data_IF_088685016791
#
_entry.id   IF_088685016791
#
_cell.length_a   1.000
_cell.length_b   1.000
_cell.length_c   1.000
_cell.angle_alpha   90.00
_cell.angle_beta   90.00
_cell.angle_gamma   90.00
#
_symmetry.space_group_name_H-M   'P 1'
#
loop_
_entity.id
_entity.type
_entity.pdbx_description
1 polymer ?
#
# COMPACT_ATOMS: atom_id res chain seq x y z
N UNK A 1 80.17 -10.56 -24.74
CA UNK A 1 81.35 -9.64 -25.43
C UNK A 1 80.81 -8.64 -26.48
N UNK A 2 80.99 -7.08 -26.36
CA UNK A 2 81.86 -6.38 -25.77
C UNK A 2 80.68 -5.26 -25.18
N UNK A 3 80.76 -4.44 -24.23
CA UNK A 3 80.80 -3.31 -23.90
C UNK A 3 81.14 -1.94 -24.33
N UNK A 4 80.26 -0.92 -24.25
CA UNK A 4 80.92 0.38 -24.32
C UNK A 4 79.66 1.30 -23.99
N UNK A 5 80.65 2.04 -22.99
CA UNK A 5 80.53 2.91 -21.82
C UNK A 5 80.38 4.28 -22.01
N UNK A 6 79.79 4.72 -21.16
CA UNK A 6 79.73 6.08 -20.76
C UNK A 6 79.53 7.51 -21.81
N UNK A 7 78.35 8.35 -20.91
CA UNK A 7 78.20 9.91 -21.42
C UNK A 7 76.86 10.07 -20.80
N UNK A 8 77.43 10.54 -19.11
CA UNK A 8 76.70 11.57 -18.68
C UNK A 8 76.14 12.50 -18.87
N UNK A 9 75.09 13.50 -19.11
CA UNK A 9 74.97 14.93 -19.05
C UNK A 9 73.70 14.84 -18.37
N UNK A 10 74.33 15.66 -17.49
CA UNK A 10 73.14 16.49 -16.21
C UNK A 10 73.28 17.71 -17.00
N UNK A 11 71.78 18.00 -17.30
CA UNK A 11 71.15 19.60 -17.20
C UNK A 11 70.42 19.73 -16.23
N UNK A 12 70.16 20.07 -15.67
CA UNK A 12 69.41 20.75 -14.75
C UNK A 12 68.79 22.21 -15.60
N UNK A 13 67.75 21.98 -15.50
CA UNK A 13 66.72 23.00 -16.47
C UNK A 13 65.28 22.44 -15.94
N UNK A 14 64.84 23.92 -15.17
CA UNK A 14 63.73 24.18 -14.66
C UNK A 14 62.40 23.66 -15.22
N UNK A 15 61.12 23.36 -14.51
CA UNK A 15 59.96 23.09 -14.56
C UNK A 15 59.51 24.02 -15.44
N UNK A 16 58.63 23.53 -16.72
CA UNK A 16 57.74 23.78 -17.05
C UNK A 16 56.43 22.42 -17.30
N UNK A 17 55.96 22.85 -16.45
CA UNK A 17 54.69 21.75 -16.61
C UNK A 17 54.03 22.72 -17.07
N UNK A 18 53.35 22.42 -18.64
CA UNK A 18 52.79 22.88 -19.63
C UNK A 18 50.98 22.33 -19.18
N UNK A 19 50.61 23.04 -18.81
CA UNK A 19 49.43 22.75 -18.19
C UNK A 19 48.32 22.74 -19.73
N UNK A 20 47.92 21.55 -20.16
CA UNK A 20 46.89 21.05 -21.10
C UNK A 20 45.89 21.67 -20.38
N UNK A 21 45.53 22.68 -20.27
CA UNK A 21 43.86 23.29 -20.27
C UNK A 21 42.85 22.61 -21.30
N UNK A 22 42.60 20.98 -20.76
CA UNK A 22 41.88 20.54 -21.86
C UNK A 22 40.10 21.62 -21.63
N UNK A 23 39.92 22.10 -22.74
CA UNK A 23 38.55 23.18 -22.74
C UNK A 23 37.82 21.99 -22.77
N UNK A 24 37.17 21.20 -22.22
CA UNK A 24 35.76 20.91 -22.04
C UNK A 24 34.88 21.64 -22.11
N UNK A 25 34.28 21.70 -23.46
CA UNK A 25 33.05 22.68 -23.44
C UNK A 25 32.13 21.91 -23.04
N UNK A 26 31.80 22.51 -21.55
CA UNK A 26 30.15 22.27 -21.04
C UNK A 26 29.39 22.91 -21.62
N UNK A 27 28.86 22.04 -22.76
CA UNK A 27 27.57 22.07 -22.76
C UNK A 27 26.60 21.98 -21.55
N UNK A 28 26.33 23.61 -21.40
CA UNK A 28 25.37 23.59 -20.25
C UNK A 28 23.85 22.96 -20.43
N UNK A 29 23.51 21.56 -20.57
CA UNK A 29 22.34 21.38 -20.27
C UNK A 29 22.08 21.48 -19.41
N UNK A 30 21.17 22.58 -19.17
CA UNK A 30 20.27 23.00 -18.48
C UNK A 30 19.38 22.02 -17.43
N UNK A 31 19.42 21.57 -16.20
CA UNK A 31 18.90 20.43 -16.33
C UNK A 31 17.41 20.92 -16.15
N UNK A 32 16.74 20.00 -17.06
CA UNK A 32 15.17 20.32 -17.18
C UNK A 32 14.84 20.12 -15.48
N UNK A 33 13.57 21.42 -15.79
CA UNK A 33 13.06 21.64 -14.02
C UNK A 33 12.36 20.37 -13.88
N UNK A 34 12.88 19.88 -13.09
CA UNK A 34 11.95 18.54 -12.51
C UNK A 34 10.25 18.52 -12.36
N UNK A 35 9.21 17.87 -13.13
CA UNK A 35 8.31 18.23 -12.81
C UNK A 35 7.66 17.89 -11.74
N UNK A 36 6.95 18.43 -11.12
CA UNK A 36 6.35 18.54 -9.54
C UNK A 36 5.75 17.37 -9.34
N UNK A 37 6.38 16.54 -8.29
CA UNK A 37 5.40 15.58 -8.08
C UNK A 37 4.08 15.15 -7.93
N UNK A 38 3.31 13.90 -8.32
CA UNK A 38 1.94 14.44 -8.23
C UNK A 38 1.83 14.33 -6.77
N UNK A 39 0.78 14.73 -6.23
CA UNK A 39 0.32 15.10 -4.98
C UNK A 39 -0.27 14.09 -4.12
N UNK A 40 -0.42 12.87 -5.00
CA UNK A 40 -1.33 11.32 -5.11
C UNK A 40 -0.38 10.28 -5.63
N UNK A 41 0.59 9.33 -5.16
CA UNK A 41 0.97 8.56 -5.85
C UNK A 41 0.63 6.98 -4.85
N UNK A 42 -0.30 6.67 -5.66
CA UNK A 42 -1.01 5.52 -4.58
C UNK A 42 -0.71 4.03 -5.17
N UNK A 43 -0.58 3.21 -5.04
CA UNK A 43 -0.12 1.44 -5.21
C UNK A 43 -2.01 0.96 -4.98
N UNK A 44 -1.79 0.14 -6.44
CA UNK A 44 -3.60 -0.21 -6.16
C UNK A 44 -3.20 -1.56 -6.19
N UNK A 45 -2.12 -2.32 -5.77
CA UNK A 45 -1.89 -3.77 -5.65
C UNK A 45 -2.89 -4.52 -4.49
N UNK A 46 -3.93 -5.92 -5.19
CA UNK A 46 -4.28 -6.29 -4.44
C UNK A 46 -4.53 -7.72 -4.75
N UNK A 47 -4.85 -8.30 -3.89
CA UNK A 47 -4.69 -10.15 -4.07
C UNK A 47 -6.39 -10.13 -4.40
N UNK A 48 -6.81 -11.24 -5.76
CA UNK A 48 -8.10 -11.72 -6.08
C UNK A 48 -8.66 -12.74 -4.83
N UNK A 49 -9.75 -12.48 -4.33
CA UNK A 49 -10.39 -13.34 -3.30
C UNK A 49 -10.42 -14.73 -4.04
N UNK A 50 -9.96 -16.02 -3.54
CA UNK A 50 -10.24 -17.11 -3.86
C UNK A 50 -8.68 -17.76 -4.67
N UNK A 51 -7.99 -17.06 -4.96
CA UNK A 51 -6.45 -16.77 -5.60
C UNK A 51 -5.57 -16.90 -4.57
N UNK A 52 -4.35 -17.29 -5.50
CA UNK A 52 -2.51 -17.42 -4.72
C UNK A 52 -2.59 -16.11 -4.46
N UNK A 53 -1.72 -15.70 -3.27
CA UNK A 53 -1.57 -14.61 -3.36
C UNK A 53 -0.47 -14.00 -3.80
N UNK A 54 -0.40 -12.76 -4.96
CA UNK A 54 0.77 -11.82 -5.18
C UNK A 54 1.72 -12.34 -4.65
N UNK A 55 3.27 -12.98 -5.05
CA UNK A 55 4.62 -12.56 -5.06
C UNK A 55 5.33 -11.55 -5.80
N UNK A 56 4.73 -10.29 -4.50
CA UNK A 56 5.73 -8.71 -5.27
C UNK A 56 5.84 -7.64 -4.84
N UNK A 57 6.69 -6.93 -5.40
CA UNK A 57 7.88 -6.06 -4.83
C UNK A 57 7.02 -4.88 -3.86
N UNK A 58 5.89 -5.31 -4.95
CA UNK A 58 4.73 -3.77 -4.11
C UNK A 58 3.76 -4.35 -3.06
N UNK A 59 4.12 -5.42 -2.17
CA UNK A 59 3.59 -5.28 -0.62
C UNK A 59 4.53 -5.17 0.20
N UNK A 60 5.89 -4.50 -0.23
CA UNK A 60 6.96 -3.84 0.65
C UNK A 60 6.80 -2.27 0.78
N UNK A 61 6.28 -2.14 2.00
CA UNK A 61 6.01 -0.66 1.94
C UNK A 61 7.47 0.39 2.13
N UNK A 62 8.31 -0.21 2.50
CA UNK A 62 10.23 0.30 2.37
C UNK A 62 10.43 0.89 0.92
N UNK A 63 9.65 -0.18 0.20
CA UNK A 63 10.03 -0.42 -1.14
C UNK A 63 9.29 0.83 -2.01
N UNK A 64 7.46 0.79 -1.66
CA UNK A 64 6.69 1.94 -2.29
C UNK A 64 7.25 2.80 -1.75
N UNK A 65 7.94 3.49 -0.27
CA UNK A 65 7.98 4.46 -0.09
C UNK A 65 9.66 5.00 -1.25
N UNK A 66 10.32 3.99 -0.86
CA UNK A 66 11.94 4.65 -1.69
C UNK A 66 11.69 4.63 -3.16
N UNK A 67 10.27 4.12 -4.14
CA UNK A 67 9.73 4.43 -5.70
C UNK A 67 8.77 5.65 -5.65
N UNK A 68 8.45 6.74 -4.54
CA UNK A 68 8.23 7.34 -4.35
C UNK A 68 6.40 7.52 -4.33
N UNK A 69 5.71 6.40 -3.70
CA UNK A 69 4.62 5.79 -3.30
C UNK A 69 4.37 6.81 -1.91
N UNK A 70 3.37 8.15 -2.16
CA UNK A 70 2.72 8.75 -0.71
C UNK A 70 1.57 7.77 -0.38
N UNK A 71 1.18 6.65 -0.76
CA UNK A 71 -0.28 6.01 -0.10
C UNK A 71 -0.76 4.77 -0.43
N UNK A 72 -1.78 4.33 -0.56
CA UNK A 72 -1.78 2.75 -0.89
C UNK A 72 -3.47 2.63 -0.71
N UNK A 73 -4.30 1.80 -1.82
CA UNK A 73 -5.57 1.71 -1.62
C UNK A 73 -5.80 -0.08 -1.63
N UNK A 74 -5.39 -0.39 -0.64
CA UNK A 74 -5.57 -2.04 -0.10
C UNK A 74 -6.98 -2.31 -0.76
N UNK A 75 -7.60 -3.69 -1.07
CA UNK A 75 -8.58 -4.45 -1.16
C UNK A 75 -8.34 -5.47 0.04
N UNK A 76 -8.47 -4.84 1.13
CA UNK A 76 -8.54 -5.74 2.40
C UNK A 76 -9.79 -6.02 3.04
N UNK A 77 -10.66 -6.05 2.23
CA UNK A 77 -12.25 -6.29 2.91
C UNK A 77 -12.58 -6.21 3.95
N UNK A 78 -11.86 -4.93 4.28
CA UNK A 78 -12.47 -4.27 5.74
C UNK A 78 -13.45 -4.16 6.33
N UNK A 79 -14.86 -4.37 5.79
CA UNK A 79 -16.20 -4.35 6.11
C UNK A 79 -16.51 -5.95 6.59
N UNK A 80 -15.27 -7.04 6.44
CA UNK A 80 -15.73 -8.16 6.65
C UNK A 80 -15.20 -8.44 8.13
N UNK A 81 -14.03 -7.42 8.68
CA UNK A 81 -13.28 -7.19 9.81
C UNK A 81 -14.05 -6.66 11.34
N UNK A 82 -15.53 -7.05 10.69
CA UNK A 82 -16.44 -6.20 11.60
C UNK A 82 -17.05 -7.75 12.53
N UNK A 83 -17.44 -7.28 13.83
CA UNK A 83 -18.35 -8.39 14.84
C UNK A 83 -19.38 -8.13 14.82
N UNK A 84 -20.47 -6.77 14.40
CA UNK A 84 -21.51 -6.57 14.49
C UNK A 84 -22.33 -6.01 15.42
N UNK A 85 -21.44 -6.45 16.92
CA UNK A 85 -22.59 -6.21 18.32
C UNK A 85 -22.60 -5.34 18.07
N UNK A 86 -22.30 -3.93 18.27
CA UNK A 86 -23.57 -2.84 18.48
C UNK A 86 -25.02 -2.87 17.75
N UNK A 87 -24.68 -3.78 16.07
CA UNK A 87 -25.98 -3.72 15.57
C UNK A 87 -26.82 -4.77 16.21
N UNK A 88 -26.04 -6.14 16.64
CA UNK A 88 -26.54 -7.48 16.82
C UNK A 88 -25.69 -8.56 16.55
N UNK A 89 -25.08 -8.62 18.32
CA UNK A 89 -24.60 -9.70 18.99
C UNK A 89 -25.11 -11.13 18.42
N UNK A 90 -25.90 -11.75 17.67
CA UNK A 90 -25.51 -12.90 17.17
C UNK A 90 -25.69 -13.51 16.07
N UNK A 91 -25.04 -12.26 15.14
CA UNK A 91 -24.73 -12.53 13.83
C UNK A 91 -23.15 -13.21 13.85
N UNK A 92 -22.54 -12.94 15.07
CA UNK A 92 -20.99 -13.42 15.64
C UNK A 92 -21.44 -13.95 16.74
N UNK A 93 -21.53 -14.85 16.91
CA UNK A 93 -22.22 -14.70 18.40
C UNK A 93 -20.46 -15.27 19.25
N UNK A 94 -20.15 -14.55 20.18
CA UNK A 94 -18.74 -14.77 21.78
C UNK A 94 -18.17 -16.37 21.35
N UNK A 95 -17.45 -16.62 21.35
CA UNK A 95 -16.98 -18.03 20.91
C UNK A 95 -17.19 -19.13 19.99
N UNK A 96 -18.32 -18.42 18.63
CA UNK A 96 -17.61 -19.02 17.63
C UNK A 96 -16.83 -19.11 16.54
N UNK A 97 -16.53 -20.17 16.03
CA UNK A 97 -15.42 -19.95 14.87
C UNK A 97 -15.64 -19.06 13.85
N UNK A 98 -16.68 -18.34 13.39
CA UNK A 98 -16.99 -17.10 12.80
C UNK A 98 -16.60 -15.86 13.43
N UNK A 99 -16.72 -16.19 14.66
CA UNK A 99 -16.26 -14.55 15.18
C UNK A 99 -15.06 -14.51 16.00
N UNK A 100 -13.92 -16.03 15.63
CA UNK A 100 -12.82 -16.12 15.99
C UNK A 100 -11.98 -15.36 14.59
N UNK A 101 -12.94 -15.81 13.58
CA UNK A 101 -12.15 -15.76 12.07
C UNK A 101 -12.38 -14.24 11.64
N UNK A 102 -13.55 -13.51 12.23
CA UNK A 102 -13.57 -12.28 11.78
C UNK A 102 -12.64 -11.04 12.92
N UNK A 103 -12.31 -11.84 14.23
CA UNK A 103 -11.23 -11.13 14.86
C UNK A 103 -9.56 -11.47 14.35
N UNK A 104 -9.39 -12.44 13.97
CA UNK A 104 -8.40 -12.37 12.88
C UNK A 104 -8.24 -11.74 11.93
N UNK A 105 -8.63 -11.80 10.94
CA UNK A 105 -9.21 -10.95 9.91
C UNK A 105 -8.99 -9.31 10.16
N UNK A 106 -9.51 -8.93 11.35
CA UNK A 106 -9.48 -7.32 11.78
C UNK A 106 -7.68 -7.58 12.56
N UNK A 107 -7.35 -8.76 12.94
CA UNK A 107 -5.75 -8.51 13.46
C UNK A 107 -4.75 -8.30 12.34
N UNK A 108 -5.30 -8.57 11.51
CA UNK A 108 -4.00 -8.70 10.26
C UNK A 108 -4.51 -7.51 9.03
N UNK A 109 -5.53 -7.35 9.18
CA UNK A 109 -5.66 -5.61 8.69
C UNK A 109 -5.39 -4.58 9.20
N UNK A 110 -5.37 -4.61 10.47
CA UNK A 110 -3.94 -3.53 11.33
C UNK A 110 -3.31 -3.51 11.23
N UNK A 111 -2.46 -4.85 11.41
CA UNK A 111 -1.14 -5.00 11.42
C UNK A 111 -0.66 -4.51 10.07
N UNK A 112 -1.31 -4.93 8.95
CA UNK A 112 -1.12 -4.31 7.71
C UNK A 112 -0.81 -2.98 7.79
N UNK A 113 -2.02 -2.28 7.81
CA UNK A 113 -2.35 -0.73 7.86
C UNK A 113 -1.26 -0.25 8.46
N UNK A 114 -0.82 -0.84 9.90
CA UNK A 114 0.01 -0.36 11.27
C UNK A 114 1.78 -0.65 9.97
N UNK A 115 1.71 -1.61 9.67
CA UNK A 115 3.33 -1.03 8.76
C UNK A 115 3.02 -0.21 7.57
N UNK A 116 2.03 -0.16 6.85
CA UNK A 116 1.79 1.06 5.64
C UNK A 116 2.08 2.27 6.48
N UNK A 117 1.83 2.67 7.70
CA UNK A 117 1.70 4.05 8.22
C UNK A 117 3.20 3.94 9.02
N UNK A 118 3.56 3.50 9.38
CA UNK A 118 5.38 3.15 9.97
C UNK A 118 5.95 3.78 8.74
N UNK A 119 5.55 3.91 7.51
CA UNK A 119 6.77 3.99 6.00
C UNK A 119 6.03 5.23 5.74
N UNK A 120 5.18 6.24 6.66
CA UNK A 120 4.80 7.38 6.26
C UNK A 120 3.27 6.77 5.21
N UNK A 121 3.11 6.00 4.40
CA UNK A 121 2.09 5.86 4.08
C UNK A 121 0.34 5.76 4.70
N UNK A 122 -0.48 6.37 3.31
CA UNK A 122 -1.77 7.11 4.02
C UNK A 122 -2.79 5.67 3.03
N UNK A 123 -3.32 4.98 3.93
CA UNK A 123 -3.90 3.91 3.23
C UNK A 123 -5.42 4.28 3.66
N UNK A 124 -5.78 3.95 2.14
CA UNK A 124 -7.73 4.45 1.37
C UNK A 124 -8.02 2.92 1.36
N UNK A 125 -8.56 2.16 2.04
CA UNK A 125 -9.55 0.80 1.78
C UNK A 125 -10.56 1.12 0.56
N UNK A 126 -10.60 0.11 -0.02
CA UNK A 126 -11.05 0.34 -1.12
C UNK A 126 -11.61 -1.15 -1.21
N UNK A 127 -13.39 -0.91 -1.69
CA UNK A 127 -14.30 -1.83 -1.67
C UNK A 127 -15.40 -1.32 -2.76
N UNK A 128 -15.40 -2.40 -3.66
CA UNK A 128 -16.69 -2.50 -4.72
C UNK A 128 -17.74 -2.85 -4.30
N UNK A 129 -17.92 -3.80 -3.58
CA UNK A 129 -18.81 -5.17 -3.25
C UNK A 129 -18.91 -4.60 -1.77
N UNK A 130 -20.37 -4.64 -0.78
CA UNK A 130 -20.69 -4.87 0.18
C UNK A 130 -21.11 -5.98 0.14
N UNK A 131 -20.35 -7.22 1.13
CA UNK A 131 -20.52 -8.72 1.34
C UNK A 131 -21.55 -8.65 2.50
N UNK A 132 -22.13 -9.50 2.85
CA UNK A 132 -23.10 -9.24 4.37
C UNK A 132 -22.94 -10.68 4.70
N UNK A 133 -22.69 -10.89 6.26
CA UNK A 133 -22.54 -12.25 6.41
C UNK A 133 -23.58 -13.19 6.42
N UNK A 134 -23.74 -14.34 6.16
CA UNK A 134 -25.07 -15.24 5.79
C UNK A 134 -25.88 -15.18 6.72
N UNK A 135 -25.15 -15.15 8.01
CA UNK A 135 -26.32 -15.25 9.02
C UNK A 135 -27.31 -14.16 9.24
N UNK A 136 -26.46 -13.27 8.81
CA UNK A 136 -27.72 -11.81 8.86
C UNK A 136 -28.30 -11.82 7.75
N UNK A 137 -28.21 -12.19 6.50
CA UNK A 137 -29.18 -12.36 5.41
C UNK A 137 -30.08 -13.14 5.58
N UNK A 138 -29.46 -14.73 6.39
CA UNK A 138 -30.92 -15.41 6.88
C UNK A 138 -31.60 -14.85 7.81
N UNK A 139 -31.70 -14.32 8.90
CA UNK A 139 -32.02 -13.01 10.45
C UNK A 139 -33.28 -12.27 9.57
N UNK A 140 -32.46 -11.31 8.60
CA UNK A 140 -33.20 -10.60 8.02
C UNK A 140 -33.65 -10.42 7.17
N UNK A 141 -33.84 -11.78 6.43
CA UNK A 141 -34.11 -12.24 4.93
C UNK A 141 -35.22 -11.05 4.24
N UNK A 142 -36.24 -11.16 5.36
CA UNK A 142 -37.39 -10.42 5.30
C UNK A 142 -37.54 -9.30 4.57
N UNK A 143 -36.71 -8.02 5.25
CA UNK A 143 -36.40 -6.95 5.43
C UNK A 143 -35.18 -6.43 4.57
N UNK A 144 -34.41 -7.19 4.14
CA UNK A 144 -33.14 -6.43 2.89
C UNK A 144 -33.41 -7.33 1.94
N UNK A 145 -33.84 -8.39 1.71
CA UNK A 145 -33.70 -9.18 0.13
C UNK A 145 -35.16 -8.56 -0.72
N UNK A 146 -35.33 -8.76 -2.09
CA UNK A 146 -36.13 -8.75 -2.58
C UNK A 146 -36.46 -10.49 -2.97
N UNK A 147 -38.15 -10.25 -3.69
CA UNK A 147 -38.79 -11.54 -4.03
C UNK A 147 -37.85 -12.65 -4.20
N UNK A 148 -36.72 -12.40 -5.28
CA UNK A 148 -35.66 -13.04 -5.42
C UNK A 148 -34.60 -14.01 -4.40
N UNK A 149 -34.82 -13.40 -3.15
CA UNK A 149 -33.55 -13.87 -2.22
C UNK A 149 -32.54 -12.58 -2.21
N UNK A 150 -32.29 -11.91 -3.04
CA UNK A 150 -31.32 -10.86 -3.57
C UNK A 150 -31.51 -9.60 -2.72
N UNK A 151 -29.83 -9.52 -2.21
CA UNK A 151 -29.67 -8.21 -1.08
C UNK A 151 -30.47 -7.10 -1.89
N UNK A 152 -31.31 -6.32 -1.39
CA UNK A 152 -31.74 -4.76 -2.03
C UNK A 152 -31.34 -3.78 -0.61
N UNK A 153 -30.49 -3.28 -1.35
CA UNK A 153 -30.33 -2.20 -1.07
C UNK A 153 -31.27 -0.79 -0.81
N UNK A 154 -32.23 -0.97 -1.10
CA UNK A 154 -33.40 0.07 -1.28
C UNK A 154 -34.07 0.04 -0.07
N UNK A 155 -34.14 -1.06 0.57
CA UNK A 155 -34.79 -1.21 1.64
C UNK A 155 -34.71 -0.48 2.77
N UNK A 156 -35.76 0.07 3.64
CA UNK A 156 -35.21 0.83 4.77
C UNK A 156 -34.22 0.30 5.69
N UNK A 157 -34.62 -1.32 6.29
CA UNK A 157 -33.60 -1.47 6.65
C UNK A 157 -31.82 -1.77 6.41
N UNK A 158 -31.85 -2.24 5.24
CA UNK A 158 -30.58 -1.86 4.38
C UNK A 158 -30.14 -0.43 4.13
N UNK A 159 -30.76 0.49 4.48
CA UNK A 159 -30.21 1.99 4.17
C UNK A 159 -29.92 2.15 5.52
N UNK A 160 -30.82 2.04 6.61
CA UNK A 160 -30.14 2.51 8.08
C UNK A 160 -29.21 1.74 8.98
N UNK A 161 -29.40 0.38 7.73
CA UNK A 161 -27.97 0.02 9.14
C UNK A 161 -26.51 0.09 8.14
N UNK A 162 -26.94 -0.78 6.80
CA UNK A 162 -25.42 -0.91 5.65
C UNK A 162 -24.74 0.40 6.06
N UNK A 163 -24.86 1.43 6.48
CA UNK A 163 -24.42 2.91 6.24
C UNK A 163 -22.92 2.69 7.70
N UNK A 164 -24.48 1.97 8.88
CA UNK A 164 -23.64 1.88 10.02
C UNK A 164 -22.44 0.58 10.23
N UNK A 165 -22.31 -0.25 9.13
CA UNK A 165 -21.23 -1.19 9.21
C UNK A 165 -19.94 -0.71 8.76
N UNK A 166 -20.48 0.49 7.52
CA UNK A 166 -19.47 1.43 7.26
C UNK A 166 -18.64 2.37 7.71
N UNK A 167 -19.22 2.56 9.18
CA UNK A 167 -19.20 3.44 10.30
C UNK A 167 -18.04 3.38 11.48
N UNK A 168 -17.04 2.30 11.24
CA UNK A 168 -16.42 2.06 12.52
C UNK A 168 -14.68 2.57 10.99
N UNK A 169 -14.78 4.16 11.24
CA UNK A 169 -13.81 4.24 10.95
C UNK A 169 -12.95 5.55 12.03
N UNK A 170 -13.72 5.54 13.17
CA UNK A 170 -13.28 6.35 14.05
C UNK A 170 -13.11 5.69 15.87
N UNK A 171 -12.00 5.60 16.45
CA UNK A 171 -11.98 4.71 17.64
C UNK A 171 -11.87 3.43 17.30
N UNK A 172 -11.11 2.85 17.11
CA UNK A 172 -10.21 1.63 17.86
C UNK A 172 -9.06 2.20 18.25
N UNK A 173 -8.60 3.17 19.30
CA UNK A 173 -7.55 3.39 19.80
C UNK A 173 -8.06 2.64 21.15
N UNK A 174 -6.96 1.56 21.86
CA UNK A 174 -7.28 1.18 23.23
C UNK A 174 -5.86 0.09 22.84
#
# INVERSE_FOLDING_TARGET
MIYHTLGTIRVLGTLMVSAIASATALLGATPAAASPSLPFVFDMVHHNPGEAKFQTRFLDPTRLRAWGFNGNVPREFVHSAITYNSFDKDIFPAGSKERAWVEDYAREIDAFISSMKAEGQTCYPFTDFIVLPKRLVEKYRAEICDAKGRVDVSRPRTKGDVPQIVRIGGSRSG
#
